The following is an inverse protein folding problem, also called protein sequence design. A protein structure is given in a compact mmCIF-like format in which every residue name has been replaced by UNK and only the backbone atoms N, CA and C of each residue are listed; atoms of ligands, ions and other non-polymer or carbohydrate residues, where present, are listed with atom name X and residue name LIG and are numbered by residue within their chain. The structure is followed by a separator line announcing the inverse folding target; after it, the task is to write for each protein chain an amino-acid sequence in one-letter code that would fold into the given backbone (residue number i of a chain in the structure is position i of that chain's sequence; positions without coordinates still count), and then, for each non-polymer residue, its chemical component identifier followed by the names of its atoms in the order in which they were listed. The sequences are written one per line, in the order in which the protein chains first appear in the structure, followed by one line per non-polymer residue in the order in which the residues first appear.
data_IF_796713348156
#
_entry.id   IF_796713348156
#
_cell.length_a   1.000
_cell.length_b   1.000
_cell.length_c   1.000
_cell.angle_alpha   90.00
_cell.angle_beta   90.00
_cell.angle_gamma   90.00
#
_symmetry.space_group_name_H-M   'P 1'
#
loop_
_entity.id
_entity.type
_entity.pdbx_description
1 polymer ?
#
# COMPACT_ATOMS: atom_id res chain seq x y z
N UNK A 1 12.38 9.77 4.54
CA UNK A 1 13.01 8.52 3.92
C UNK A 1 13.16 8.52 2.14
N UNK A 2 14.17 8.68 1.71
CA UNK A 2 13.87 8.68 -0.04
C UNK A 2 14.68 6.87 -0.68
N UNK A 3 14.37 6.41 -1.25
CA UNK A 3 15.05 5.07 -1.88
C UNK A 3 15.29 4.70 -3.24
N UNK A 4 16.38 5.21 -3.52
CA UNK A 4 16.74 4.67 -5.21
C UNK A 4 17.59 4.08 -5.63
N UNK A 5 16.62 2.61 -6.20
CA UNK A 5 17.45 1.87 -6.98
C UNK A 5 16.82 1.06 -7.98
N UNK A 6 17.45 0.27 -8.44
CA UNK A 6 17.10 -0.62 -9.82
C UNK A 6 15.88 -1.87 -9.02
N UNK A 7 17.08 -2.47 -7.95
CA UNK A 7 16.19 -3.45 -7.17
C UNK A 7 15.83 -3.22 -5.76
N UNK A 8 14.74 -3.28 -5.11
CA UNK A 8 14.61 -3.27 -4.06
C UNK A 8 13.94 -4.62 -3.48
N UNK A 9 15.13 -5.58 -2.73
CA UNK A 9 14.80 -6.94 -2.26
C UNK A 9 14.19 -6.94 -1.19
N UNK A 10 14.24 -6.97 0.30
CA UNK A 10 13.68 -7.04 1.10
C UNK A 10 13.90 -5.65 2.24
N UNK A 11 12.99 -5.11 2.68
CA UNK A 11 13.52 -3.80 3.71
C UNK A 11 11.96 -3.94 4.45
N UNK A 12 12.49 -3.99 6.25
CA UNK A 12 11.73 -3.92 6.93
C UNK A 12 11.58 -2.16 7.54
N UNK A 13 10.45 -1.97 8.06
CA UNK A 13 10.96 -0.65 9.33
C UNK A 13 9.77 -0.92 10.02
N UNK A 14 10.47 -0.52 11.46
CA UNK A 14 10.30 -0.86 12.58
C UNK A 14 10.09 0.36 13.32
N UNK A 15 9.11 0.86 13.54
CA UNK A 15 9.34 2.16 14.82
C UNK A 15 8.06 2.86 15.13
N UNK A 16 7.84 3.52 15.89
CA UNK A 16 6.19 4.25 16.74
C UNK A 16 5.88 4.93 15.83
N UNK A 17 6.44 5.34 14.65
CA UNK A 17 5.57 6.28 13.57
C UNK A 17 6.62 6.38 12.63
N UNK A 18 5.83 6.43 11.16
CA UNK A 18 6.69 6.09 9.96
C UNK A 18 5.97 7.34 9.30
N UNK A 19 6.90 8.45 9.23
CA UNK A 19 6.55 9.47 8.26
C UNK A 19 6.76 9.69 7.03
N UNK A 20 6.75 10.42 6.01
CA UNK A 20 7.27 10.75 4.52
C UNK A 20 8.63 9.73 4.28
N UNK A 21 7.83 8.44 3.39
CA UNK A 21 8.87 7.29 2.74
C UNK A 21 8.27 7.79 1.21
N UNK A 22 9.34 7.41 0.55
CA UNK A 22 9.34 7.15 -0.90
C UNK A 22 10.27 6.12 -1.34
N UNK A 23 9.43 5.51 -2.25
CA UNK A 23 10.30 3.99 -3.26
C UNK A 23 10.40 4.66 -4.81
N UNK A 24 11.50 4.46 -5.13
CA UNK A 24 11.84 4.38 -6.81
C UNK A 24 12.97 3.74 -6.93
N UNK A 25 11.76 2.38 -7.83
CA UNK A 25 13.02 1.16 -8.17
C UNK A 25 12.14 0.67 -9.64
N UNK A 26 13.03 0.19 -10.36
CA UNK A 26 12.12 -1.13 -11.34
C UNK A 26 11.72 -2.00 -10.65
N UNK A 27 12.22 -2.79 -9.91
CA UNK A 27 11.27 -3.57 -8.96
C UNK A 27 11.62 -3.64 -7.11
N UNK A 28 10.47 -3.91 -6.52
CA UNK A 28 9.98 -3.78 -5.18
C UNK A 28 9.49 -5.68 -5.23
N UNK A 29 10.35 -6.27 -4.43
CA UNK A 29 9.93 -7.27 -3.99
C UNK A 29 9.12 -8.12 -2.81
N UNK A 30 10.08 -7.34 -1.49
CA UNK A 30 9.29 -7.45 -0.31
C UNK A 30 9.64 -6.39 0.72
N UNK A 31 8.61 -5.54 1.20
CA UNK A 31 8.61 -4.78 1.81
C UNK A 31 7.12 -4.59 3.20
N UNK A 32 7.96 -4.75 4.68
CA UNK A 32 6.83 -4.62 5.65
C UNK A 32 6.99 -3.39 6.65
N UNK A 33 6.11 -2.44 6.86
CA UNK A 33 6.21 -1.89 7.69
C UNK A 33 5.10 -1.71 9.12
N UNK A 34 5.86 -1.74 10.18
CA UNK A 34 5.52 -2.02 11.16
C UNK A 34 5.45 -0.52 12.43
N UNK A 35 4.13 -0.30 12.30
CA UNK A 35 3.84 1.11 13.31
C UNK A 35 3.48 1.47 13.84
N UNK A 36 2.89 2.43 15.19
CA UNK A 36 1.91 2.59 15.48
C UNK A 36 1.04 3.71 14.36
N UNK A 37 1.87 4.67 13.68
CA UNK A 37 1.44 5.62 13.05
C UNK A 37 1.98 5.33 11.40
N UNK A 38 1.59 5.45 10.49
CA UNK A 38 1.81 5.59 9.10
C UNK A 38 1.30 6.99 8.12
N UNK A 39 2.18 7.81 8.25
CA UNK A 39 2.00 9.11 7.58
C UNK A 39 1.44 9.16 6.01
N UNK A 40 2.72 9.04 4.97
CA UNK A 40 2.49 9.43 4.27
C UNK A 40 3.77 8.37 3.36
N UNK A 41 3.41 7.45 2.21
CA UNK A 41 4.02 6.65 1.85
C UNK A 41 3.79 6.25 0.42
N UNK A 42 5.12 6.65 -0.47
CA UNK A 42 4.69 6.60 -1.90
C UNK A 42 5.77 5.44 -2.96
N UNK A 43 5.09 4.81 -3.25
CA UNK A 43 6.03 3.78 -4.09
C UNK A 43 5.57 4.15 -5.63
N UNK A 44 6.65 3.95 -6.52
CA UNK A 44 6.87 4.19 -7.68
C UNK A 44 8.04 3.21 -8.25
N UNK A 45 8.03 2.17 -9.13
CA UNK A 45 8.01 1.14 -9.45
C UNK A 45 7.24 0.53 -10.82
N UNK A 46 8.37 -0.54 -11.37
CA UNK A 46 7.71 -1.37 -12.99
C UNK A 46 6.59 -2.00 -12.00
N UNK A 47 7.63 -3.40 -11.28
CA UNK A 47 6.64 -4.37 -10.45
C UNK A 47 6.83 -3.74 -9.15
N UNK A 48 5.83 -4.53 -8.39
CA UNK A 48 5.52 -4.67 -6.67
C UNK A 48 5.08 -5.65 -6.46
N UNK A 49 5.93 -6.50 -6.14
CA UNK A 49 5.35 -8.28 -5.71
C UNK A 49 4.52 -8.53 -4.21
N UNK A 50 5.35 -7.88 -3.09
CA UNK A 50 4.59 -7.81 -1.85
C UNK A 50 4.89 -6.54 -1.00
N UNK A 51 4.21 -6.37 -0.70
CA UNK A 51 3.99 -5.25 0.78
C UNK A 51 2.64 -5.35 1.73
N UNK A 52 3.46 -5.13 2.63
CA UNK A 52 2.84 -5.54 3.88
C UNK A 52 2.45 -4.18 5.14
N UNK A 53 1.59 -3.74 4.99
CA UNK A 53 1.53 -2.70 6.10
C UNK A 53 0.59 -3.43 8.06
N UNK A 54 1.48 -2.67 8.47
CA UNK A 54 1.11 -3.56 9.85
C UNK A 54 0.82 -2.25 11.01
N UNK A 55 -0.42 -1.38 11.18
CA UNK A 55 -0.11 -0.01 12.13
C UNK A 55 -1.64 0.19 12.66
N UNK A 56 -1.56 0.38 13.70
CA UNK A 56 -2.97 1.45 13.97
C UNK A 56 -3.39 2.46 13.07
N UNK A 57 -2.81 3.42 13.09
CA UNK A 57 -3.50 4.17 11.65
C UNK A 57 -2.17 4.49 10.44
N UNK A 58 -3.21 4.13 9.66
CA UNK A 58 -2.64 4.82 8.25
C UNK A 58 -3.45 5.85 7.33
N UNK A 59 -2.44 7.23 7.26
CA UNK A 59 -3.24 8.36 6.91
C UNK A 59 -3.02 8.13 5.32
N UNK A 60 -2.00 8.11 4.43
CA UNK A 60 -1.78 8.00 3.03
C UNK A 60 -0.90 7.33 2.49
N UNK A 61 -1.44 6.48 1.45
CA UNK A 61 -0.53 5.37 0.67
C UNK A 61 -0.71 5.74 -0.49
N UNK A 62 0.17 5.64 -1.60
CA UNK A 62 0.27 5.57 -2.75
C UNK A 62 0.72 4.48 -3.62
N UNK A 63 0.43 3.69 -4.35
CA UNK A 63 1.12 2.92 -5.21
C UNK A 63 1.16 3.64 -6.69
N UNK A 64 2.29 3.47 -7.42
CA UNK A 64 2.31 3.63 -8.98
C UNK A 64 3.02 2.53 -9.15
N UNK A 65 2.15 1.80 -10.19
CA UNK A 65 3.60 0.76 -10.66
C UNK A 65 2.63 -0.24 -11.68
N UNK A 66 3.43 -0.42 -12.96
CA UNK A 66 2.70 -1.18 -14.04
C UNK A 66 2.13 -2.77 -13.75
N UNK A 67 2.38 -3.55 -12.34
CA UNK A 67 2.08 -4.68 -12.11
C UNK A 67 2.48 -4.30 -10.18
N UNK A 68 1.40 -5.21 -9.73
CA UNK A 68 0.99 -4.88 -8.08
C UNK A 68 0.82 -6.52 -8.15
N UNK A 69 1.26 -7.56 -7.79
CA UNK A 69 0.73 -9.15 -7.36
C UNK A 69 0.21 -8.68 -5.89
N UNK A 70 0.88 -8.76 -4.65
CA UNK A 70 0.03 -8.60 -3.17
C UNK A 70 0.55 -7.71 -2.69
N UNK A 71 -0.42 -6.73 -1.66
CA UNK A 71 -0.88 -5.82 -0.87
C UNK A 71 -1.63 -6.20 0.37
N UNK A 72 -1.36 -5.83 1.35
CA UNK A 72 -2.08 -6.21 2.84
C UNK A 72 -1.66 -5.19 3.43
N UNK A 73 -3.06 -4.54 3.95
CA UNK A 73 -3.02 -3.71 5.02
C UNK A 73 -3.61 -4.39 6.35
N UNK A 74 -2.84 -4.10 7.54
CA UNK A 74 -3.23 -4.62 8.85
C UNK A 74 -3.70 -3.10 9.04
N UNK A 75 -4.73 -2.61 9.65
CA UNK A 75 -4.52 -1.38 10.52
C UNK A 75 -6.37 -1.33 10.98
N UNK A 76 -6.40 -0.33 12.55
CA UNK A 76 -7.29 0.17 13.17
C UNK A 76 -8.13 0.96 11.98
N UNK A 77 -7.50 2.07 11.34
CA UNK A 77 -8.08 3.43 10.63
C UNK A 77 -7.11 3.37 9.49
N UNK A 78 -7.61 3.39 8.62
CA UNK A 78 -7.52 3.88 7.23
C UNK A 78 -7.90 4.85 6.60
N UNK A 79 -7.32 6.10 6.31
CA UNK A 79 -8.11 7.44 6.14
C UNK A 79 -7.98 7.25 3.91
N UNK A 80 -6.70 7.37 3.29
CA UNK A 80 -6.68 7.13 1.91
C UNK A 80 -5.51 6.42 1.59
N UNK A 81 -6.09 5.20 0.45
CA UNK A 81 -5.38 4.54 -0.17
C UNK A 81 -5.04 4.78 -1.41
N UNK A 82 -4.50 4.67 -2.87
CA UNK A 82 -4.91 5.06 -3.87
C UNK A 82 -3.78 4.26 -4.56
N UNK A 83 -3.94 3.54 -5.49
CA UNK A 83 -3.60 2.21 -6.68
C UNK A 83 -3.78 3.02 -8.07
N UNK A 84 -2.16 3.44 -8.62
CA UNK A 84 -2.09 3.57 -10.09
C UNK A 84 -1.18 2.29 -10.35
N UNK A 85 -1.79 1.45 -11.34
CA UNK A 85 -1.39 0.46 -11.67
C UNK A 85 -2.18 -0.44 -13.10
N UNK A 86 -1.12 -0.95 -13.74
CA UNK A 86 -2.22 -2.01 -15.08
C UNK A 86 -2.47 -2.81 -14.96
N UNK A 87 -1.88 -3.92 -13.79
CA UNK A 87 -2.68 -4.66 -13.61
C UNK A 87 -2.20 -5.14 -11.86
N UNK A 88 -3.62 -5.36 -11.25
CA UNK A 88 -3.38 -5.60 -9.74
C UNK A 88 -3.90 -7.20 -9.82
N UNK A 89 -3.55 -8.34 -8.85
CA UNK A 89 -3.33 -9.46 -8.37
C UNK A 89 -4.27 -9.61 -7.28
N UNK A 90 -3.53 -9.57 -6.34
CA UNK A 90 -4.24 -9.52 -4.98
C UNK A 90 -4.17 -8.18 -3.81
N UNK A 91 -5.52 -7.59 -3.50
CA UNK A 91 -5.26 -6.34 -2.11
C UNK A 91 -6.10 -7.15 -1.51
N UNK A 92 -5.44 -6.91 0.16
CA UNK A 92 -6.69 -7.20 1.35
C UNK A 92 -6.42 -6.19 2.74
N UNK A 93 -7.44 -5.84 2.46
CA UNK A 93 -7.18 -4.62 3.69
C UNK A 93 -8.35 -5.29 5.11
N UNK A 94 -7.65 -5.34 6.02
CA UNK A 94 -8.10 -5.60 7.29
C UNK A 94 -8.00 -4.36 8.47
N UNK A 95 -8.97 -3.59 8.52
CA UNK A 95 -9.18 -2.62 9.32
C UNK A 95 -10.71 -1.99 9.52
N UNK A 96 -11.09 -1.96 10.90
CA UNK A 96 -11.89 -1.00 11.75
C UNK A 96 -12.10 -0.13 10.67
N UNK A 97 -12.25 0.93 10.72
CA UNK A 97 -12.16 1.81 9.43
C UNK A 97 -11.71 2.30 8.38
N UNK A 98 -12.30 2.85 7.22
CA UNK A 98 -11.64 2.83 6.03
C UNK A 98 -12.66 3.90 5.33
N UNK A 99 -11.98 5.15 5.48
CA UNK A 99 -12.45 6.46 5.08
C UNK A 99 -12.68 6.32 3.04
N UNK A 100 -11.15 6.11 2.44
CA UNK A 100 -11.23 6.40 0.95
C UNK A 100 -10.33 5.54 0.47
N UNK A 101 -10.55 4.92 -0.65
CA UNK A 101 -9.67 3.57 -1.48
C UNK A 101 -10.11 4.13 -3.07
N UNK A 102 -9.25 4.10 -4.14
CA UNK A 102 -9.53 4.15 -5.39
C UNK A 102 -7.88 3.36 -5.77
N UNK A 103 -9.30 2.85 -6.72
CA UNK A 103 -8.34 1.70 -7.66
C UNK A 103 -8.29 2.98 -9.36
N UNK A 104 -6.88 2.67 -9.56
CA UNK A 104 -7.42 3.26 -11.04
C UNK A 104 -6.39 1.92 -11.78
N UNK A 105 -6.98 0.88 -12.39
CA UNK A 105 -6.36 -0.19 -13.14
C UNK A 105 -7.23 -1.03 -14.38
N UNK A 106 -6.23 -1.44 -15.56
CA UNK A 106 -7.19 -1.60 -16.31
C UNK A 106 -7.64 -3.53 -15.54
N UNK A 107 -6.48 -3.99 -15.20
CA UNK A 107 -7.02 -5.14 -14.81
C UNK A 107 -7.34 -5.29 -13.20
N UNK A 108 -8.27 -5.93 -12.17
CA UNK A 108 -7.65 -6.36 -11.47
C UNK A 108 -8.30 -7.70 -10.95
N UNK A 109 -7.57 -8.74 -10.32
CA UNK A 109 -8.23 -9.96 -10.15
C UNK A 109 -9.09 -10.11 -8.79
N UNK A 110 -8.41 -9.29 -7.28
CA UNK A 110 -8.93 -9.71 -6.38
C UNK A 110 -8.90 -8.93 -5.41
N UNK A 111 -9.67 -8.50 -4.70
CA UNK A 111 -10.32 -7.51 -3.42
C UNK A 111 -10.68 -7.59 -2.57
N UNK A 112 -9.69 -7.95 -1.55
CA UNK A 112 -11.15 -8.23 -0.02
C UNK A 112 -11.01 -7.15 0.58
N UNK A 113 -12.42 -6.56 1.17
CA UNK A 113 -12.41 -5.58 2.12
C UNK A 113 -12.78 -6.57 3.70
N UNK A 114 -11.88 -6.31 4.89
CA UNK A 114 -12.82 -6.60 6.39
C UNK A 114 -12.76 -5.68 7.13
N UNK A 115 -13.97 -5.19 6.95
CA UNK A 115 -13.60 -3.62 7.76
C UNK A 115 -14.86 -3.32 8.51
N UNK A 116 -15.18 -3.01 9.34
CA UNK A 116 -16.62 -2.33 10.22
C UNK A 116 -17.18 -1.16 9.35
N UNK A 117 -16.45 -0.33 9.13
CA UNK A 117 -16.82 0.91 8.08
C UNK A 117 -16.26 1.05 7.11
N UNK A 118 -16.64 1.46 5.81
CA UNK A 118 -15.91 1.71 4.39
C UNK A 118 -16.87 3.06 3.85
N UNK A 119 -15.87 4.45 3.82
CA UNK A 119 -17.05 5.20 3.65
C UNK A 119 -17.19 5.53 1.94
N UNK A 120 -16.06 5.00 1.28
CA UNK A 120 -16.01 5.44 0.22
C UNK A 120 -14.86 4.50 -0.72
N UNK A 121 -15.28 3.35 -1.82
CA UNK A 121 -14.42 2.36 -2.88
C UNK A 121 -14.44 3.10 -4.37
N UNK A 122 -13.66 3.66 -5.03
CA UNK A 122 -14.12 3.95 -6.37
C UNK A 122 -12.87 2.88 -7.14
N UNK A 123 -13.38 2.55 -8.37
CA UNK A 123 -12.57 1.68 -9.62
C UNK A 123 -12.93 2.69 -10.82
N UNK A 124 -11.81 2.88 -11.02
CA UNK A 124 -11.53 3.62 -12.59
C UNK A 124 -10.72 2.60 -13.00
#
# INVERSE_FOLDING_TARGET
IKFFSHNINNIKFFSHNINNIKFFSHNINNIKFFSHNINNIKFFSHNINNIKFFSHNINNIKFFSHNINNIKFFSHNINNIKFFSHNINNIKFFSHNINNIKFFSHNINNIKFFSHNINNIKFF
#
